data_IF_330505825385
#
_entry.id   IF_330505825385
#
_cell.length_a   1.000
_cell.length_b   1.000
_cell.length_c   1.000
_cell.angle_alpha   90.00
_cell.angle_beta   90.00
_cell.angle_gamma   90.00
#
_symmetry.space_group_name_H-M   'P 1'
#
loop_
_entity.id
_entity.type
_entity.pdbx_description
1 polymer ?
#
# COMPACT_ATOMS: atom_id res chain seq x y z
N UNK A 1 19.66 -16.54 4.61
CA UNK A 1 18.98 -16.69 5.70
C UNK A 1 17.14 -16.95 5.03
N UNK A 2 17.51 -18.54 4.93
CA UNK A 2 15.95 -19.21 4.57
C UNK A 2 14.58 -18.77 4.67
N UNK A 3 14.11 -18.45 4.01
CA UNK A 3 12.41 -18.40 4.39
C UNK A 3 11.25 -19.52 4.42
N UNK A 4 11.03 -19.46 5.82
CA UNK A 4 10.61 -21.05 5.98
C UNK A 4 9.25 -21.81 5.05
N UNK A 5 9.85 -21.97 3.50
CA UNK A 5 8.39 -21.59 3.05
C UNK A 5 8.58 -23.50 2.49
N UNK A 6 7.54 -24.20 2.37
CA UNK A 6 7.30 -25.51 1.44
C UNK A 6 7.46 -25.48 -0.10
N UNK A 7 7.65 -26.69 -0.77
CA UNK A 7 7.52 -27.16 -2.05
C UNK A 7 6.45 -26.41 -2.90
N UNK A 8 5.55 -25.75 -1.97
CA UNK A 8 4.33 -25.14 -2.92
C UNK A 8 4.50 -23.90 -2.57
N UNK A 9 5.44 -23.00 -2.06
CA UNK A 9 5.47 -21.73 -1.99
C UNK A 9 4.89 -21.14 -0.72
N UNK A 10 3.89 -21.85 0.25
CA UNK A 10 3.38 -21.49 1.16
C UNK A 10 3.98 -21.78 2.69
N UNK A 11 3.65 -20.11 3.65
CA UNK A 11 4.65 -20.47 4.48
C UNK A 11 4.65 -21.99 5.91
N UNK A 12 5.59 -22.27 6.34
CA UNK A 12 5.48 -23.40 7.57
C UNK A 12 6.17 -22.48 8.60
N UNK A 13 4.53 -22.52 9.98
CA UNK A 13 5.20 -21.98 11.06
C UNK A 13 4.41 -22.88 12.10
N UNK A 14 4.98 -24.05 12.10
CA UNK A 14 4.30 -24.85 12.94
C UNK A 14 5.14 -24.95 14.27
N UNK A 15 6.57 -24.60 13.94
CA UNK A 15 7.50 -24.55 14.76
C UNK A 15 8.63 -23.49 15.07
N UNK A 16 7.54 -21.94 14.66
CA UNK A 16 8.34 -20.58 15.32
C UNK A 16 7.14 -19.55 16.11
N UNK A 17 8.38 -19.38 16.86
CA UNK A 17 7.69 -18.37 18.36
C UNK A 17 6.47 -17.41 17.57
N UNK A 18 6.34 -17.26 18.03
CA UNK A 18 5.17 -15.87 17.52
C UNK A 18 5.35 -14.75 17.43
N UNK A 19 6.82 -14.31 18.63
CA UNK A 19 7.84 -12.95 18.38
C UNK A 19 8.43 -13.13 17.32
N UNK A 20 8.64 -14.73 16.43
CA UNK A 20 9.59 -14.18 14.93
C UNK A 20 8.72 -14.52 14.11
N UNK A 21 7.53 -14.87 14.36
CA UNK A 21 6.51 -14.89 12.91
C UNK A 21 6.38 -13.34 12.09
N UNK A 22 6.45 -12.09 12.92
CA UNK A 22 6.12 -11.04 12.25
C UNK A 22 7.48 -10.76 11.20
N UNK A 23 8.63 -11.13 11.39
CA UNK A 23 9.32 -10.52 10.68
C UNK A 23 9.56 -11.48 9.35
N UNK A 24 9.14 -13.04 9.47
CA UNK A 24 8.87 -13.77 8.48
C UNK A 24 7.91 -13.01 7.28
N UNK A 25 6.59 -13.01 7.90
CA UNK A 25 5.72 -12.28 7.75
C UNK A 25 5.72 -11.08 6.33
N UNK A 26 7.21 -10.57 7.27
CA UNK A 26 7.59 -9.17 6.43
C UNK A 26 8.04 -9.40 4.65
N UNK A 27 9.22 -10.55 5.16
CA UNK A 27 9.55 -10.85 4.16
C UNK A 27 9.03 -11.15 3.34
N UNK A 28 7.92 -12.24 3.19
CA UNK A 28 7.15 -13.16 2.45
C UNK A 28 6.31 -12.30 1.91
N UNK A 29 5.75 -11.27 2.42
CA UNK A 29 5.27 -10.18 1.66
C UNK A 29 6.45 -9.76 0.39
N UNK A 30 7.92 -9.56 1.15
CA UNK A 30 8.68 -8.59 -0.28
C UNK A 30 9.02 -9.84 -1.49
N UNK A 31 8.83 -10.93 -0.34
CA UNK A 31 8.66 -11.92 -1.54
C UNK A 31 8.01 -11.98 -2.66
N UNK A 32 6.22 -11.70 -2.39
CA UNK A 32 5.50 -11.37 -3.05
C UNK A 32 5.33 -10.08 -4.08
N UNK A 33 6.14 -9.01 -3.42
CA UNK A 33 6.41 -7.72 -4.06
C UNK A 33 7.51 -7.90 -5.48
N UNK A 34 8.45 -8.59 -4.84
CA UNK A 34 9.72 -8.99 -5.86
C UNK A 34 9.08 -9.80 -6.96
N UNK A 35 7.95 -11.02 -6.77
CA UNK A 35 7.59 -11.43 -7.94
C UNK A 35 6.67 -10.89 -8.44
N UNK A 36 6.10 -9.87 -7.95
CA UNK A 36 5.10 -8.56 -8.74
C UNK A 36 6.09 -7.53 -9.77
N UNK A 37 6.94 -7.40 -8.95
CA UNK A 37 7.97 -6.83 -10.03
C UNK A 37 8.69 -7.34 -11.58
N UNK A 38 9.35 -8.53 -10.94
CA UNK A 38 10.04 -9.19 -11.59
C UNK A 38 9.36 -10.06 -12.83
N UNK A 39 8.29 -10.51 -12.28
CA UNK A 39 7.47 -11.82 -13.31
C UNK A 39 6.56 -11.15 -14.45
N UNK A 40 6.22 -11.22 -15.44
CA UNK A 40 5.43 -11.08 -16.32
C UNK A 40 3.87 -10.91 -16.01
N UNK A 41 3.47 -10.22 -14.74
CA UNK A 41 2.44 -10.23 -14.35
C UNK A 41 0.79 -10.06 -15.03
N UNK A 42 1.42 -8.93 -16.45
CA UNK A 42 0.67 -9.14 -17.34
C UNK A 42 0.07 -10.29 -18.07
N UNK A 43 0.39 -11.92 -17.85
CA UNK A 43 0.46 -13.00 -17.70
C UNK A 43 -0.89 -13.38 -16.84
N UNK A 44 -1.83 -13.96 -17.32
CA UNK A 44 -2.97 -14.54 -16.42
C UNK A 44 -2.97 -15.78 -15.73
N UNK A 45 -1.41 -16.26 -15.79
CA UNK A 45 -0.95 -17.57 -15.02
C UNK A 45 -0.46 -16.96 -13.71
N UNK A 46 0.60 -15.88 -14.12
CA UNK A 46 1.41 -15.43 -13.20
C UNK A 46 0.70 -14.91 -12.48
N UNK A 47 -0.45 -13.75 -12.60
CA UNK A 47 -0.86 -12.86 -11.82
C UNK A 47 -1.90 -13.89 -11.12
N UNK A 48 -2.50 -14.56 -11.21
CA UNK A 48 -3.24 -15.36 -10.77
C UNK A 48 -2.71 -16.44 -9.90
N UNK A 49 -1.42 -16.78 -9.58
CA UNK A 49 -0.77 -17.51 -9.06
C UNK A 49 -0.09 -16.87 -7.91
N UNK A 50 0.05 -15.26 -8.04
CA UNK A 50 0.68 -14.34 -7.43
C UNK A 50 -0.71 -13.61 -6.14
N UNK A 51 -1.71 -13.33 -7.07
CA UNK A 51 -3.10 -13.01 -6.25
C UNK A 51 -3.36 -13.93 -4.74
N UNK A 52 -2.96 -15.62 -5.61
CA UNK A 52 -3.56 -16.88 -4.46
C UNK A 52 -2.66 -16.46 -3.85
N UNK A 53 -1.15 -16.17 -3.89
CA UNK A 53 -0.25 -16.55 -2.77
C UNK A 53 -0.55 -15.24 -1.74
N UNK A 54 -0.55 -14.00 -2.35
CA UNK A 54 -1.44 -13.03 -1.67
C UNK A 54 -2.41 -12.65 -0.47
N UNK A 55 -3.56 -13.59 -1.39
CA UNK A 55 -4.64 -14.16 -0.61
C UNK A 55 -4.63 -14.95 0.50
N UNK A 56 -3.84 -16.00 0.59
CA UNK A 56 -3.44 -17.15 1.48
C UNK A 56 -2.18 -16.59 2.48
N UNK A 57 -1.31 -15.35 1.73
CA UNK A 57 -0.46 -15.07 3.20
C UNK A 57 -1.47 -14.05 3.86
N UNK A 58 -2.24 -13.13 3.52
CA UNK A 58 -2.95 -12.78 4.43
C UNK A 58 -4.05 -13.11 5.58
N UNK A 59 -4.93 -14.38 4.55
CA UNK A 59 -5.51 -15.15 5.73
C UNK A 59 -4.25 -15.83 6.83
N UNK A 60 -3.44 -16.15 6.53
CA UNK A 60 -2.35 -16.26 7.87
C UNK A 60 -1.96 -15.35 8.74
N UNK A 61 -2.51 -14.67 8.46
CA UNK A 61 -1.64 -13.31 9.17
C UNK A 61 -1.73 -13.91 10.59
N UNK A 62 -1.08 -13.39 11.96
CA UNK A 62 -1.31 -13.34 13.50
C UNK A 62 -2.62 -11.85 13.71
N UNK A 63 -2.68 -12.23 15.18
CA UNK A 63 -3.95 -11.04 15.12
C UNK A 63 -3.21 -10.05 15.25
N UNK A 64 -1.99 -9.82 15.58
CA UNK A 64 -1.36 -8.53 16.08
C UNK A 64 -1.12 -7.87 14.62
N UNK A 65 -1.27 -8.14 13.60
CA UNK A 65 -1.36 -7.78 12.25
C UNK A 65 -3.31 -6.90 11.72
N UNK A 66 -4.01 -7.78 12.51
CA UNK A 66 -5.68 -7.70 11.98
C UNK A 66 -5.86 -6.98 12.87
N UNK A 67 -5.69 -6.65 13.95
CA UNK A 67 -6.30 -5.81 15.40
C UNK A 67 -5.97 -4.22 15.12
N UNK A 68 -5.68 -3.60 14.19
CA UNK A 68 -5.56 -1.98 14.19
C UNK A 68 -6.47 -1.35 14.82
N UNK A 69 -5.86 -0.40 15.88
CA UNK A 69 -6.47 0.95 16.23
C UNK A 69 -7.29 1.95 14.97
N UNK A 70 -8.20 2.01 14.43
CA UNK A 70 -8.71 3.00 13.88
C UNK A 70 -9.70 4.27 14.34
N UNK A 71 -9.02 5.21 14.51
CA UNK A 71 -10.06 6.16 15.25
C UNK A 71 -11.14 7.19 13.99
N UNK A 72 -11.66 7.03 14.13
CA UNK A 72 -13.10 7.96 12.90
C UNK A 72 -13.11 9.37 13.81
N UNK A 73 -12.87 9.98 12.75
CA UNK A 73 -12.19 11.62 13.28
C UNK A 73 -13.77 11.93 13.63
N UNK A 74 -14.12 13.33 14.15
CA UNK A 74 -16.05 13.71 14.28
C UNK A 74 -16.24 14.49 13.00
N UNK A 75 -15.17 14.73 12.28
CA UNK A 75 -15.27 15.29 10.78
C UNK A 75 -15.19 14.09 9.85
N UNK A 76 -16.26 13.72 9.08
CA UNK A 76 -16.36 12.84 8.01
C UNK A 76 -15.70 12.96 6.89
N UNK A 77 -14.79 14.17 6.85
CA UNK A 77 -13.99 14.65 6.12
C UNK A 77 -12.82 14.16 5.77
N UNK A 78 -12.56 13.83 7.18
CA UNK A 78 -11.19 13.80 7.51
C UNK A 78 -10.78 12.38 7.57
N UNK A 79 -9.68 12.04 6.90
CA UNK A 79 -9.45 10.69 6.57
C UNK A 79 -8.43 10.00 8.04
N UNK A 80 -9.46 9.11 8.62
CA UNK A 80 -9.22 8.21 9.65
C UNK A 80 -7.57 7.94 9.77
N UNK A 81 -7.34 7.97 11.36
CA UNK A 81 -5.89 7.12 11.57
C UNK A 81 -5.80 5.90 11.96
N UNK A 82 -5.08 5.31 11.54
CA UNK A 82 -4.73 3.40 11.71
C UNK A 82 -3.76 3.38 12.45
N UNK A 83 -4.06 2.67 13.76
CA UNK A 83 -2.80 2.50 14.58
C UNK A 83 -2.21 1.36 14.53
N UNK A 84 -1.11 0.56 14.90
CA UNK A 84 -0.65 -0.63 15.21
C UNK A 84 0.38 -0.88 15.94
N UNK A 85 0.50 -2.04 16.64
CA UNK A 85 0.99 -1.92 18.24
C UNK A 85 2.37 -2.69 17.67
N UNK A 86 2.95 -2.16 16.38
CA UNK A 86 4.04 -2.22 15.86
C UNK A 86 4.46 -1.62 14.63
N UNK A 87 5.58 -1.04 14.57
CA UNK A 87 6.11 -0.36 13.10
C UNK A 87 6.25 -1.32 12.28
N UNK A 88 6.46 -2.83 12.03
CA UNK A 88 6.83 -3.72 11.64
C UNK A 88 5.62 -3.57 10.92
N UNK A 89 4.20 -4.10 11.96
CA UNK A 89 3.30 -4.54 11.63
C UNK A 89 2.31 -3.36 10.53
N UNK A 90 2.70 -2.51 10.82
CA UNK A 90 2.34 -0.74 10.14
C UNK A 90 3.18 -1.31 8.79
N UNK A 91 3.98 -1.23 8.77
CA UNK A 91 5.08 -1.14 7.32
C UNK A 91 4.45 -2.70 6.38
N UNK A 92 4.46 -3.50 7.20
CA UNK A 92 3.71 -4.44 6.70
C UNK A 92 2.73 -4.78 5.87
N UNK A 93 1.69 -4.13 6.54
CA UNK A 93 0.24 -3.65 5.90
C UNK A 93 0.52 -2.65 4.79
N UNK A 94 0.58 -1.83 5.23
CA UNK A 94 0.94 -0.25 4.25
C UNK A 94 1.67 -1.27 2.81
N UNK A 95 2.50 -1.89 2.91
CA UNK A 95 2.82 -2.66 1.59
C UNK A 95 2.05 -3.95 1.11
N UNK A 96 1.26 -4.50 1.66
CA UNK A 96 0.11 -5.40 1.49
C UNK A 96 -0.95 -4.69 0.66
N UNK A 97 -1.18 -3.58 0.73
CA UNK A 97 -2.27 -2.56 0.27
C UNK A 97 -1.32 -1.89 -1.01
N UNK A 98 -0.27 -2.05 -0.96
CA UNK A 98 0.57 -1.66 -2.05
C UNK A 98 0.55 -2.60 -2.85
N UNK A 99 0.76 -4.39 -2.53
CA UNK A 99 0.64 -5.29 -3.37
C UNK A 99 -0.64 -5.07 -3.82
N UNK A 100 -1.26 -4.75 -2.95
CA UNK A 100 -2.79 -5.13 -3.89
C UNK A 100 -3.24 -4.14 -4.68
N UNK A 101 -2.78 -3.28 -4.51
CA UNK A 101 -2.85 -1.80 -5.76
C UNK A 101 -2.64 -2.18 -7.06
N UNK A 102 -1.13 -2.51 -7.03
CA UNK A 102 -0.31 -3.19 -8.28
C UNK A 102 -1.22 -4.63 -8.81
N UNK A 103 -1.45 -5.81 -8.02
CA UNK A 103 -2.32 -6.83 -8.68
C UNK A 103 -3.36 -5.83 -9.34
N UNK A 104 -4.17 -5.26 -8.96
CA UNK A 104 -5.38 -4.85 -9.46
C UNK A 104 -4.98 -3.59 -11.14
N UNK A 105 -3.82 -3.31 -10.89
CA UNK A 105 -3.50 -2.26 -11.47
C UNK A 105 -2.97 -2.86 -13.08
N UNK A 106 -2.93 -4.41 -12.28
CA UNK A 106 -2.07 -4.87 -13.84
C UNK A 106 -2.96 -6.67 -13.72
N UNK A 107 -4.22 -6.25 -13.64
CA UNK A 107 -4.87 -7.16 -14.08
C UNK A 107 -5.46 -7.69 -15.41
N UNK A 108 -4.68 -8.89 -15.58
CA UNK A 108 -4.78 -9.02 -17.39
C UNK A 108 -6.50 -9.07 -18.32
N UNK A 109 -6.19 -8.50 -19.27
CA UNK A 109 -7.49 -7.90 -19.25
C UNK A 109 -8.65 -9.01 -19.57
N UNK A 110 -8.25 -10.83 -20.29
CA UNK A 110 -9.08 -11.75 -20.17
C UNK A 110 -9.55 -11.79 -18.80
N UNK A 111 -8.96 -11.64 -17.94
CA UNK A 111 -9.47 -12.36 -16.43
C UNK A 111 -10.51 -10.86 -16.29
N UNK A 112 -9.96 -10.00 -16.58
CA UNK A 112 -10.81 -8.33 -16.19
C UNK A 112 -12.22 -8.93 -16.56
N UNK A 113 -12.26 -9.21 -17.93
CA UNK A 113 -13.42 -9.56 -18.82
C UNK A 113 -13.95 -10.19 -18.46
N UNK A 114 -13.51 -11.80 -18.06
CA UNK A 114 -14.01 -13.06 -17.49
C UNK A 114 -15.31 -12.58 -16.29
N UNK A 115 -15.00 -11.63 -15.62
CA UNK A 115 -15.87 -11.21 -14.90
C UNK A 115 -17.27 -10.96 -15.09
N UNK A 116 -17.24 -10.28 -16.39
CA UNK A 116 -18.82 -10.02 -17.12
C UNK A 116 -19.36 -11.01 -17.72
N UNK A 117 -18.58 -12.31 -17.50
CA UNK A 117 -19.74 -13.75 -17.62
C UNK A 117 -21.18 -13.92 -17.46
N UNK A 118 -21.00 -13.87 -15.88
CA UNK A 118 -21.48 -13.35 -14.50
C UNK A 118 -22.72 -12.38 -14.89
N UNK A 119 -24.33 -12.94 -15.53
CA UNK A 119 -25.00 -12.54 -16.51
C UNK A 119 -25.65 -10.88 -15.95
N UNK A 120 -25.03 -10.31 -14.59
CA UNK A 120 -25.19 -9.35 -13.79
C UNK A 120 -24.37 -7.99 -13.82
N UNK A 121 -23.10 -8.66 -14.36
CA UNK A 121 -21.95 -7.26 -14.44
C UNK A 121 -21.83 -6.88 -15.71
N UNK A 122 -22.22 -5.57 -15.90
CA UNK A 122 -21.33 -5.26 -17.27
C UNK A 122 -20.58 -4.15 -16.81
N UNK A 123 -19.65 -4.17 -18.22
CA UNK A 123 -18.43 -3.26 -18.25
C UNK A 123 -18.35 -2.18 -17.22
N UNK A 124 -18.75 -1.46 -16.84
CA UNK A 124 -19.10 -0.11 -16.38
C UNK A 124 -18.93 -0.66 -14.89
N UNK A 125 -19.85 -1.33 -14.25
CA UNK A 125 -20.24 -1.76 -13.18
C UNK A 125 -17.97 -2.39 -12.74
N UNK A 126 -17.62 -3.03 -13.81
CA UNK A 126 -16.37 -3.80 -13.40
C UNK A 126 -15.15 -2.56 -13.29
N UNK A 127 -15.60 -1.76 -13.68
CA UNK A 127 -14.42 -0.48 -13.33
C UNK A 127 -15.17 0.45 -12.32
N UNK A 128 -16.20 0.31 -12.02
CA UNK A 128 -16.78 0.88 -10.51
C UNK A 128 -16.12 -0.13 -9.59
N UNK A 129 -16.17 -1.06 -10.02
CA UNK A 129 -15.73 -1.96 -8.33
C UNK A 129 -14.16 -1.88 -9.00
N UNK A 130 -13.57 -1.68 -9.70
CA UNK A 130 -12.05 -1.96 -9.68
C UNK A 130 -11.82 -0.37 -9.35
N UNK A 131 -12.20 0.67 -8.99
CA UNK A 131 -11.87 2.06 -8.45
C UNK A 131 -11.98 1.96 -7.50
N UNK A 132 -13.40 1.56 -6.53
CA UNK A 132 -13.42 1.13 -5.08
C UNK A 132 -12.62 0.65 -4.62
N UNK A 133 -12.10 -0.77 -4.97
CA UNK A 133 -11.55 -1.59 -4.34
C UNK A 133 -9.77 -0.99 -4.73
N UNK A 134 -9.23 -0.09 -5.73
CA UNK A 134 -7.89 1.21 -5.60
C UNK A 134 -8.50 1.77 -4.81
N UNK A 135 -9.24 2.29 -4.44
CA UNK A 135 -9.82 3.83 -3.43
C UNK A 135 -9.55 3.05 -2.34
N UNK A 136 -10.12 1.94 -2.11
CA UNK A 136 -10.23 1.24 -0.46
C UNK A 136 -8.48 1.35 0.06
N UNK A 137 -8.15 0.27 -0.69
CA UNK A 137 -6.60 0.27 -0.40
C UNK A 137 -5.61 1.15 -0.49
N UNK A 138 -5.89 2.41 -1.11
CA UNK A 138 -5.49 3.79 -0.91
C UNK A 138 -5.44 4.92 0.54
N UNK A 139 -6.88 4.23 0.78
CA UNK A 139 -7.02 4.96 1.94
C UNK A 139 -6.78 4.41 3.32
N UNK A 140 -6.62 3.03 2.96
CA UNK A 140 -5.77 2.49 4.37
C UNK A 140 -4.34 2.47 4.14
N UNK A 141 -4.05 2.92 3.26
CA UNK A 141 -2.14 3.32 3.16
C UNK A 141 -1.99 4.56 3.96
N UNK A 142 -2.99 5.69 3.54
CA UNK A 142 -3.24 7.30 4.25
C UNK A 142 -3.20 6.93 5.26
N UNK A 143 -4.56 6.51 6.21
CA UNK A 143 -4.61 6.14 7.77
C UNK A 143 -3.62 5.38 8.10
N UNK A 144 -3.14 4.37 7.53
CA UNK A 144 -1.77 3.95 8.38
C UNK A 144 -0.76 5.38 8.26
N UNK A 145 -0.33 6.07 7.03
CA UNK A 145 0.45 6.84 7.35
C UNK A 145 0.43 7.98 8.34
N UNK A 146 -0.79 8.51 8.88
CA UNK A 146 -1.40 9.47 9.53
C UNK A 146 -1.29 8.73 11.09
N UNK A 147 -1.63 7.33 11.36
CA UNK A 147 -1.46 7.00 12.37
C UNK A 147 -0.35 6.09 12.86
N UNK A 148 0.82 6.29 12.14
CA UNK A 148 1.60 5.68 12.27
C UNK A 148 3.12 6.44 11.78
N UNK A 149 3.53 7.77 13.01
CA UNK A 149 4.22 9.12 12.51
C UNK A 149 5.73 8.45 13.20
N UNK A 150 6.08 7.19 13.38
CA UNK A 150 7.63 6.88 13.91
C UNK A 150 8.38 6.42 12.94
N UNK A 151 9.58 7.26 12.87
CA UNK A 151 10.59 7.94 11.76
C UNK A 151 11.13 6.52 11.16
N UNK A 152 11.50 5.38 11.72
CA UNK A 152 11.28 3.81 11.15
C UNK A 152 9.91 3.30 9.98
N UNK A 153 8.77 3.98 10.19
CA UNK A 153 7.37 3.67 9.29
C UNK A 153 7.37 4.67 8.48
N UNK A 154 7.90 5.83 8.79
CA UNK A 154 7.80 7.08 7.23
C UNK A 154 8.57 6.85 6.58
N UNK A 155 10.24 6.16 6.59
CA UNK A 155 11.00 5.93 5.34
C UNK A 155 10.24 5.31 4.51
N UNK A 156 9.89 3.75 5.11
CA UNK A 156 9.15 3.21 4.13
C UNK A 156 7.92 3.40 3.64
N UNK A 157 7.31 4.25 3.90
CA UNK A 157 5.86 4.97 3.58
C UNK A 157 5.69 5.60 2.10
N UNK A 158 7.12 5.99 1.77
CA UNK A 158 7.25 6.80 0.19
C UNK A 158 7.13 5.95 -0.92
N UNK A 159 7.13 4.84 -0.92
CA UNK A 159 6.44 4.26 -2.23
C UNK A 159 5.13 3.54 -2.02
N UNK A 160 4.67 3.06 -0.84
CA UNK A 160 2.75 3.22 -0.83
C UNK A 160 2.07 4.46 -0.92
N UNK A 161 2.93 5.29 -0.51
CA UNK A 161 2.03 6.22 -0.79
C UNK A 161 2.22 6.80 -1.74
N UNK A 162 2.95 6.74 -3.24
CA UNK A 162 2.85 6.97 -3.77
C UNK A 162 2.04 6.32 -4.90
N UNK A 163 1.81 4.94 -4.75
CA UNK A 163 0.84 4.46 -5.53
C UNK A 163 -0.55 4.19 -5.19
N UNK A 164 -0.32 4.66 -3.80
CA UNK A 164 -2.20 4.99 -3.41
C UNK A 164 -2.46 6.10 -4.41
N UNK A 165 -1.39 7.36 -4.13
CA UNK A 165 -1.77 8.67 -5.09
C UNK A 165 -2.29 8.60 -6.16
N UNK A 166 -1.93 7.67 -7.19
CA UNK A 166 -1.89 7.71 -8.23
C UNK A 166 -3.68 6.75 -8.64
N UNK A 167 -3.67 6.26 -7.43
CA UNK A 167 -5.37 5.72 -7.73
C UNK A 167 -6.38 6.47 -6.96
N UNK A 168 -6.16 8.04 -6.65
CA UNK A 168 -6.70 8.83 -6.07
C UNK A 168 -7.58 9.71 -7.29
N UNK A 169 -8.92 10.04 -6.95
CA UNK A 169 -9.71 11.13 -7.90
C UNK A 169 -10.11 12.25 -7.10
N UNK A 170 -9.95 12.62 -5.53
CA UNK A 170 -10.17 13.38 -5.17
C UNK A 170 -9.18 14.39 -4.79
N UNK A 171 -9.35 15.71 -4.90
CA UNK A 171 -7.95 16.59 -4.64
C UNK A 171 -7.56 17.22 -3.01
N UNK A 172 -8.71 16.29 -2.21
CA UNK A 172 -8.07 16.62 -0.66
C UNK A 172 -7.59 15.70 -0.47
N UNK A 173 -7.74 14.00 -0.82
CA UNK A 173 -7.48 13.32 -0.92
C UNK A 173 -6.07 12.89 -1.29
N UNK A 174 -5.63 13.86 -2.78
CA UNK A 174 -4.41 14.15 -3.25
C UNK A 174 -3.45 14.68 -2.29
N UNK A 175 -3.88 16.18 -1.73
CA UNK A 175 -3.57 17.04 -1.63
C UNK A 175 -3.23 16.40 -0.11
N UNK A 176 -3.83 15.75 0.80
CA UNK A 176 -3.13 14.83 2.00
C UNK A 176 -2.05 13.95 1.36
N UNK A 177 -1.87 13.48 0.48
CA UNK A 177 -0.82 12.44 -0.13
C UNK A 177 0.46 13.34 -0.11
N UNK A 178 0.20 14.50 -0.56
CA UNK A 178 1.31 15.44 -0.93
C UNK A 178 1.72 15.60 0.23
N UNK A 179 1.13 15.97 1.34
CA UNK A 179 0.97 16.67 2.59
C UNK A 179 2.06 15.75 3.64
N UNK A 180 1.93 14.41 3.21
CA UNK A 180 2.24 13.48 3.98
C UNK A 180 3.69 12.93 3.32
N UNK A 181 3.84 13.12 2.19
CA UNK A 181 5.14 13.05 1.44
C UNK A 181 5.69 14.23 1.58
N UNK A 182 5.79 15.65 2.07
CA UNK A 182 6.45 16.03 2.12
C UNK A 182 7.10 16.30 3.88
N UNK A 183 6.03 16.03 4.51
CA UNK A 183 6.05 16.05 5.76
C UNK A 183 7.35 14.82 6.21
N UNK A 184 7.62 13.68 5.69
CA UNK A 184 8.48 12.29 5.41
C UNK A 184 9.62 13.17 5.47
N UNK A 185 9.46 13.81 4.13
CA UNK A 185 10.99 14.46 3.83
C UNK A 185 11.32 15.43 5.16
N UNK A 186 10.59 16.49 5.31
CA UNK A 186 10.72 17.28 6.62
C UNK A 186 11.57 16.24 7.88
N UNK A 187 11.03 15.53 8.66
CA UNK A 187 10.78 14.57 9.56
C UNK A 187 12.20 13.69 9.17
N UNK A 188 12.35 13.23 7.93
CA UNK A 188 13.18 12.28 7.92
C UNK A 188 14.57 12.29 7.27
N UNK A 189 14.26 13.27 6.42
CA UNK A 189 15.17 14.01 5.33
C UNK A 189 15.12 12.55 4.27
N UNK A 190 14.35 11.98 3.88
CA UNK A 190 14.43 11.44 2.75
C UNK A 190 13.67 12.20 1.43
N UNK A 191 14.57 11.95 0.29
CA UNK A 191 13.87 13.17 -0.85
C UNK A 191 12.99 12.30 -1.04
N UNK A 192 11.49 12.96 -1.22
CA UNK A 192 10.23 12.88 -1.63
C UNK A 192 9.70 13.46 -2.89
N UNK A 193 10.73 14.68 -3.17
CA UNK A 193 9.82 15.31 -4.36
C UNK A 193 10.09 15.12 -5.65
N UNK A 194 10.73 14.13 -5.75
CA UNK A 194 10.66 13.40 -7.47
C UNK A 194 9.14 12.88 -7.49
N UNK A 195 8.68 12.22 -6.37
CA UNK A 195 7.19 11.91 -6.27
C UNK A 195 6.03 12.50 -6.21
N UNK A 196 6.39 13.41 -5.54
CA UNK A 196 5.33 15.06 -5.51
C UNK A 196 5.28 15.34 -6.86
N UNK A 197 6.40 15.07 -7.82
CA UNK A 197 6.53 15.87 -9.23
C UNK A 197 6.24 15.19 -9.88
N UNK A 198 5.78 13.66 -9.92
CA UNK A 198 6.18 12.38 -10.76
C UNK A 198 3.88 12.33 -10.76
N UNK A 199 3.47 12.15 -9.12
CA UNK A 199 2.23 12.45 -9.53
C UNK A 199 0.96 13.67 -9.72
N UNK A 200 2.39 15.05 -9.39
CA UNK A 200 1.21 15.92 -9.84
C UNK A 200 1.20 16.50 -11.10
N UNK A 201 2.48 15.59 -11.89
CA UNK A 201 2.33 15.69 -13.66
C UNK A 201 1.17 14.69 -14.02
N UNK A 202 1.00 13.58 -13.12
CA UNK A 202 -0.19 12.63 -13.67
C UNK A 202 -1.08 13.07 -13.25
N UNK A 203 -1.49 13.80 -12.38
CA UNK A 203 -2.76 14.64 -12.23
C UNK A 203 -3.44 16.14 -12.65
N UNK A 204 -2.40 16.67 -13.76
CA UNK A 204 -2.41 17.48 -14.55
C UNK A 204 -2.08 18.75 -13.44
N UNK A 205 -1.39 18.59 -12.69
CA UNK A 205 -1.69 19.78 -11.56
C UNK A 205 -0.01 20.42 -11.66
N UNK A 206 -0.18 21.91 -11.19
CA UNK A 206 1.37 22.93 -11.35
C UNK A 206 2.16 22.33 -10.47
N UNK A 207 3.30 21.74 -10.65
CA UNK A 207 4.34 21.91 -9.49
C UNK A 207 4.84 23.11 -9.38
N UNK A 208 4.46 23.56 -7.66
CA UNK A 208 5.20 24.68 -7.69
C UNK A 208 6.76 24.18 -6.70
N UNK A 209 7.64 25.03 -8.10
CA UNK A 209 8.86 24.50 -7.99
C UNK A 209 9.13 25.22 -6.37
N UNK A 210 9.47 24.10 -5.69
CA UNK A 210 9.91 25.06 -4.23
C UNK A 210 11.70 24.80 -4.54
N UNK A 211 11.98 26.27 -4.07
CA UNK A 211 13.34 26.78 -3.74
C UNK A 211 14.13 25.43 -3.15
N UNK A 212 14.83 25.04 -3.12
CA UNK A 212 15.96 24.36 -2.15
C UNK A 212 15.83 24.47 -0.56
N UNK A 213 15.55 23.41 -0.12
CA UNK A 213 15.65 23.45 1.20
C UNK A 213 16.23 24.75 2.21
N UNK A 214 15.84 25.57 2.93
CA UNK A 214 16.75 26.36 3.28
C UNK A 214 16.29 25.68 5.13
N UNK A 215 16.99 24.57 5.38
CA UNK A 215 17.43 23.94 6.70
C UNK A 215 16.62 24.82 7.94
N UNK A 216 15.56 25.40 8.20
CA UNK A 216 15.59 26.00 9.20
C UNK A 216 14.42 24.98 10.42
N UNK A 217 15.65 24.66 11.33
CA UNK A 217 14.95 23.74 12.09
C UNK A 217 13.70 24.61 12.92
N UNK A 218 12.57 24.29 13.09
CA UNK A 218 11.62 24.67 14.09
C UNK A 218 10.19 24.46 13.40
N UNK A 219 8.96 23.35 14.16
CA UNK A 219 8.12 23.33 13.90
C UNK A 219 7.72 21.92 13.29
N UNK A 220 7.32 21.19 13.73
CA UNK A 220 6.71 19.66 13.61
C UNK A 220 4.88 20.00 13.00
N UNK A 221 4.50 19.69 11.99
CA UNK A 221 3.45 19.02 12.02
C UNK A 221 2.30 18.71 12.91
#
# INVERSE_FOLDING_TARGET
>A
MNLPINNTGDLILDDIDEQDQIPIFLKALIRILCQIINHDIGVSINWTHIDKELKQWHRALPTEFISPITQELSDPATVPETWFGSDTCAITMAFYHMARILLLVNQPRDLFLATQKDESSDLLSSYNSLQRDLNQHSMEIIAIAYGMRGIAVQKYMVQPLYFAGRCLSDSKDRESVIGLLKCIEEDVGVFTGYRIRDLSEEWGIPVEESDPPVYNLSHGC
#
